data_IF_231594514522
#
_entry.id   IF_231594514522
#
_cell.length_a   1.000
_cell.length_b   1.000
_cell.length_c   1.000
_cell.angle_alpha   90.00
_cell.angle_beta   90.00
_cell.angle_gamma   90.00
#
_symmetry.space_group_name_H-M   'P 1'
#
loop_
_entity.id
_entity.type
_entity.pdbx_description
1 polymer ?
#
# COMPACT_ATOMS: atom_id res chain seq x y z
N UNK A 1 -11.03 -2.57 -7.14
CA UNK A 1 -10.13 -2.21 -8.52
C UNK A 1 -10.32 -0.82 -8.62
N UNK A 2 -11.00 -0.18 -8.61
CA UNK A 2 -10.47 1.67 -8.75
C UNK A 2 -9.63 2.22 -7.50
N UNK A 3 -10.13 1.92 -6.75
CA UNK A 3 -8.67 1.91 -5.20
C UNK A 3 -7.03 1.38 -6.04
N UNK A 4 -7.25 0.69 -5.80
CA UNK A 4 -5.75 -0.08 -6.95
C UNK A 4 -5.33 0.59 -8.48
N UNK A 5 -6.13 0.72 -9.03
CA UNK A 5 -6.04 1.43 -10.05
C UNK A 5 -5.54 2.68 -10.25
N UNK A 6 -6.42 3.11 -9.11
CA UNK A 6 -5.80 4.92 -8.99
C UNK A 6 -4.16 5.22 -8.75
N UNK A 7 -3.89 3.91 -7.56
CA UNK A 7 -2.77 3.84 -7.23
C UNK A 7 -1.56 3.63 -8.18
N UNK A 8 -1.59 3.18 -8.94
CA UNK A 8 -1.17 2.19 -10.00
C UNK A 8 -1.05 3.11 -11.50
N UNK A 9 -1.99 3.96 -11.34
CA UNK A 9 -2.20 4.93 -12.67
C UNK A 9 -1.42 6.16 -12.40
N UNK A 10 -1.83 6.81 -11.22
CA UNK A 10 -1.00 7.90 -10.62
C UNK A 10 0.88 7.76 -10.10
N UNK A 11 1.26 6.60 -10.32
CA UNK A 11 2.69 6.41 -9.84
C UNK A 11 3.01 6.24 -11.41
N UNK A 12 2.56 5.83 -12.33
CA UNK A 12 3.50 6.24 -13.75
C UNK A 12 2.98 7.26 -14.09
N UNK A 13 1.97 8.50 -14.22
CA UNK A 13 2.31 10.09 -14.31
C UNK A 13 2.72 10.70 -13.61
N UNK A 14 3.79 10.50 -12.43
CA UNK A 14 4.47 11.17 -11.52
C UNK A 14 5.63 11.53 -11.88
N UNK A 15 6.38 11.50 -13.47
CA UNK A 15 7.52 12.02 -13.77
C UNK A 15 6.69 13.50 -14.79
N UNK A 16 5.78 13.01 -15.00
CA UNK A 16 4.72 14.31 -15.85
C UNK A 16 3.89 15.04 -14.78
N UNK A 17 4.05 15.27 -13.98
CA UNK A 17 2.89 15.53 -12.91
C UNK A 17 4.17 16.44 -12.16
N UNK A 18 5.31 15.46 -11.62
CA UNK A 18 6.54 16.69 -11.24
C UNK A 18 7.03 17.75 -11.86
N UNK A 19 7.45 17.49 -13.19
CA UNK A 19 7.32 18.63 -14.71
C UNK A 19 6.61 19.66 -14.75
N UNK A 20 5.42 19.05 -15.13
CA UNK A 20 4.16 20.29 -15.03
C UNK A 20 4.15 20.92 -14.06
N UNK A 21 3.55 20.87 -12.78
CA UNK A 21 3.11 20.65 -11.86
C UNK A 21 4.66 21.75 -10.80
N UNK A 22 5.92 22.14 -11.11
CA UNK A 22 6.80 22.00 -10.32
C UNK A 22 7.37 21.91 -9.30
N UNK A 23 7.23 20.56 -8.86
CA UNK A 23 7.08 19.62 -7.57
C UNK A 23 9.18 19.52 -7.35
N UNK A 24 9.55 20.08 -6.54
CA UNK A 24 10.69 19.75 -6.09
C UNK A 24 11.36 18.51 -5.69
N UNK A 25 12.33 17.68 -5.79
CA UNK A 25 12.62 16.43 -6.57
C UNK A 25 11.87 15.32 -5.04
N UNK A 26 12.23 15.98 -4.17
CA UNK A 26 11.36 14.94 -2.73
C UNK A 26 10.05 14.89 -2.63
N UNK A 27 9.17 16.02 -3.20
CA UNK A 27 7.74 16.63 -2.93
C UNK A 27 7.09 15.70 -3.46
N UNK A 28 7.11 15.26 -4.70
CA UNK A 28 6.66 14.50 -5.68
C UNK A 28 5.94 13.46 -5.04
N UNK A 29 6.97 12.40 -3.70
CA UNK A 29 6.31 11.58 -3.31
C UNK A 29 5.36 11.50 -2.52
N UNK A 30 4.86 13.19 -2.07
CA UNK A 30 3.40 13.21 -1.24
C UNK A 30 2.22 13.23 -2.22
N UNK A 31 2.30 12.94 -3.43
CA UNK A 31 1.32 12.59 -4.19
C UNK A 31 0.45 11.18 -3.79
N UNK A 32 1.87 10.33 -3.91
CA UNK A 32 1.37 8.64 -3.05
C UNK A 32 0.81 8.79 -1.80
N UNK A 33 2.09 9.36 -1.04
CA UNK A 33 2.10 9.21 0.60
C UNK A 33 1.16 9.84 1.26
N UNK A 34 0.27 10.80 0.22
CA UNK A 34 -0.90 11.56 0.97
C UNK A 34 -2.26 10.86 1.54
N UNK A 35 -2.04 10.18 -0.28
CA UNK A 35 -3.26 8.95 -0.14
C UNK A 35 -3.22 7.92 0.67
N UNK A 36 -2.11 7.64 0.63
CA UNK A 36 -1.90 5.97 1.66
C UNK A 36 -2.09 6.06 2.99
N UNK A 37 -1.44 7.84 3.69
CA UNK A 37 -1.28 8.13 4.48
C UNK A 37 -2.93 8.32 5.29
N UNK A 38 -4.01 9.02 4.67
CA UNK A 38 -5.35 9.22 5.00
C UNK A 38 -5.77 8.28 4.72
N UNK A 39 -5.85 7.51 3.32
CA UNK A 39 -6.47 5.93 3.69
C UNK A 39 -6.18 5.12 4.46
N UNK A 40 -4.97 4.76 5.16
CA UNK A 40 -4.88 3.84 5.99
C UNK A 40 -5.03 4.52 7.00
N UNK A 41 -5.01 5.24 7.33
CA UNK A 41 -4.94 6.09 9.00
C UNK A 41 -6.65 5.97 9.19
N UNK A 42 -7.21 6.15 8.20
CA UNK A 42 -9.00 6.20 8.34
C UNK A 42 -9.74 4.90 8.11
N UNK A 43 -8.25 4.23 7.52
CA UNK A 43 -9.61 2.71 7.25
C UNK A 43 -10.60 2.21 8.55
N UNK A 44 -9.48 1.89 9.56
CA UNK A 44 -10.34 0.87 10.46
C UNK A 44 -11.45 2.26 11.27
N UNK A 45 -11.52 3.64 11.17
CA UNK A 45 -12.55 4.28 11.46
C UNK A 45 -13.66 4.16 10.53
N UNK A 46 -13.28 4.08 9.20
CA UNK A 46 -14.34 3.89 8.23
C UNK A 46 -14.92 3.05 8.05
N UNK A 47 -13.99 1.47 8.66
CA UNK A 47 -14.48 0.33 8.70
C UNK A 47 -16.13 0.21 9.60
N UNK A 48 -15.59 0.89 10.71
CA UNK A 48 -16.76 0.81 12.10
C UNK A 48 -17.67 1.70 11.39
N UNK A 49 -17.84 2.87 11.04
CA UNK A 49 -18.56 3.94 10.37
C UNK A 49 -19.48 3.19 9.72
N UNK A 50 -18.97 2.23 8.61
CA UNK A 50 -19.86 1.57 7.85
C UNK A 50 -20.56 0.64 8.81
N UNK A 51 -20.36 0.16 9.72
CA UNK A 51 -21.20 -0.65 10.85
C UNK A 51 -22.21 0.02 11.41
N UNK A 52 -21.91 1.43 12.06
CA UNK A 52 -22.53 1.97 12.84
C UNK A 52 -23.92 2.97 11.46
N UNK A 53 -23.09 3.70 10.27
CA UNK A 53 -24.33 4.65 10.06
C UNK A 53 -24.39 3.81 8.86
N UNK A 54 -24.52 2.60 8.21
CA UNK A 54 -24.99 1.92 7.14
C UNK A 54 -23.80 1.49 6.08
N UNK A 55 -23.36 0.52 5.15
CA UNK A 55 -22.48 0.06 4.56
C UNK A 55 -22.68 0.41 3.20
N UNK A 56 -24.09 0.03 3.23
CA UNK A 56 -24.41 1.06 1.89
C UNK A 56 -24.09 2.67 1.78
N UNK A 57 -24.26 3.37 2.73
CA UNK A 57 -24.29 4.80 2.84
C UNK A 57 -22.83 5.23 2.93
N UNK A 58 -22.14 4.54 3.55
CA UNK A 58 -20.31 4.98 3.10
C UNK A 58 -20.09 4.32 2.12
N UNK A 59 -20.22 3.42 1.77
CA UNK A 59 -19.86 3.17 -0.04
C UNK A 59 -19.97 4.14 -0.53
N UNK A 60 -21.42 4.32 -1.34
CA UNK A 60 -21.78 6.29 -1.73
C UNK A 60 -21.32 7.28 -1.39
N UNK A 61 -20.70 7.74 0.21
CA UNK A 61 -20.34 7.95 0.33
C UNK A 61 -19.05 8.96 0.10
N UNK A 62 -17.93 7.66 0.68
CA UNK A 62 -16.61 7.26 0.31
C UNK A 62 -16.53 7.40 -1.37
N UNK A 63 -17.47 6.94 -2.17
CA UNK A 63 -17.55 6.88 -3.20
C UNK A 63 -17.29 8.21 -3.75
N UNK A 64 -18.85 9.10 -3.69
CA UNK A 64 -18.49 10.85 -3.90
C UNK A 64 -17.25 11.40 -3.38
N UNK A 65 -16.68 11.09 -2.16
CA UNK A 65 -16.07 12.10 -1.86
C UNK A 65 -14.21 11.96 -2.53
N UNK A 66 -14.31 10.34 -3.33
CA UNK A 66 -13.44 10.02 -3.64
C UNK A 66 -13.38 10.75 -5.05
N UNK A 67 -14.56 10.66 -6.12
CA UNK A 67 -14.78 11.11 -7.42
C UNK A 67 -14.53 12.93 -6.96
N UNK A 68 -15.00 13.73 -6.13
CA UNK A 68 -15.13 14.89 -5.95
C UNK A 68 -13.47 14.90 -5.63
N UNK A 69 -12.82 14.76 -5.04
CA UNK A 69 -10.96 14.70 -4.92
C UNK A 69 -10.28 14.11 -5.95
N UNK A 70 -11.19 13.26 -6.92
CA UNK A 70 -10.29 13.21 -8.22
C UNK A 70 -10.88 14.20 -8.95
N UNK A 71 -11.83 15.02 -9.38
CA UNK A 71 -11.85 15.95 -10.06
C UNK A 71 -11.29 17.15 -9.29
N UNK A 72 -10.89 17.37 -8.67
CA UNK A 72 -10.05 18.43 -8.07
C UNK A 72 -8.73 18.32 -8.33
N UNK A 73 -8.29 17.40 -7.76
CA UNK A 73 -6.95 16.76 -8.47
C UNK A 73 -6.72 16.98 -9.47
N UNK A 74 -7.35 16.31 -10.70
CA UNK A 74 -7.24 16.70 -12.29
C UNK A 74 -7.19 17.77 -12.30
N UNK A 75 -7.95 18.63 -11.84
CA UNK A 75 -8.02 20.74 -12.01
C UNK A 75 -7.32 21.21 -11.27
N UNK A 76 -5.49 20.50 -10.40
CA UNK A 76 -4.92 20.85 -9.94
C UNK A 76 -4.00 21.77 -10.55
N UNK A 77 -3.95 23.14 -9.69
CA UNK A 77 -2.75 24.73 -10.51
C UNK A 77 -1.24 24.52 -9.98
N UNK A 78 -1.52 23.95 -8.77
CA UNK A 78 -0.10 23.96 -8.02
C UNK A 78 0.04 22.82 -6.92
N UNK A 79 1.34 22.17 -6.72
CA UNK A 79 1.45 20.97 -6.03
C UNK A 79 0.95 20.73 -4.28
N UNK A 80 0.63 21.59 -3.99
CA UNK A 80 -0.54 21.17 -2.62
C UNK A 80 -1.37 20.97 -2.77
N UNK A 81 -2.24 21.60 -4.12
CA UNK A 81 -3.58 21.60 -4.56
C UNK A 81 -3.71 19.70 -4.72
N UNK A 82 -3.11 19.84 -5.54
CA UNK A 82 -2.45 17.94 -5.70
C UNK A 82 -2.53 17.31 -4.89
N UNK A 83 -2.06 17.39 -3.60
CA UNK A 83 -1.37 16.75 -2.25
C UNK A 83 -2.52 16.86 -1.32
N UNK A 84 -3.39 18.03 -1.21
CA UNK A 84 -4.63 17.96 -0.48
C UNK A 84 -5.68 17.18 -1.57
N UNK A 85 -5.76 17.18 -2.87
CA UNK A 85 -6.73 16.31 -3.55
C UNK A 85 -6.42 14.52 -3.39
N UNK A 86 -5.51 14.55 -3.01
CA UNK A 86 -5.29 12.79 -2.93
C UNK A 86 -5.04 12.50 -1.30
N UNK A 87 -5.25 13.54 -0.25
CA UNK A 87 -5.19 13.42 0.70
C UNK A 87 -6.55 13.12 1.24
N UNK A 88 -7.74 13.83 0.53
CA UNK A 88 -9.24 13.29 0.48
C UNK A 88 -9.60 12.52 -0.09
N UNK A 89 -8.90 11.92 -1.60
CA UNK A 89 -9.09 10.69 -2.19
C UNK A 89 -8.90 9.74 -1.26
N UNK A 90 -8.19 9.69 -0.32
CA UNK A 90 -7.55 8.57 0.64
C UNK A 90 -8.74 8.74 1.52
N UNK A 91 -9.22 9.61 2.00
CA UNK A 91 -10.69 10.04 2.86
C UNK A 91 -11.60 8.78 2.25
N UNK A 92 -12.40 9.49 1.10
CA UNK A 92 -13.21 8.64 0.27
C UNK A 92 -12.88 7.12 0.17
N UNK A 93 -11.44 6.94 0.07
CA UNK A 93 -10.83 5.41 -0.59
C UNK A 93 -11.20 4.50 1.06
N UNK A 94 -10.83 4.77 2.16
CA UNK A 94 -11.04 4.62 3.46
C UNK A 94 -12.14 4.18 3.75
N UNK A 95 -13.75 5.03 3.12
CA UNK A 95 -15.01 4.54 3.58
C UNK A 95 -15.39 4.04 2.50
N UNK A 96 -15.00 3.70 1.32
CA UNK A 96 -15.29 3.05 0.10
C UNK A 96 -14.68 1.50 0.61
N UNK A 97 -13.24 1.33 0.21
CA UNK A 97 -12.96 -0.48 0.71
C UNK A 97 -13.44 -0.77 1.33
N UNK A 98 -13.61 -0.87 2.54
CA UNK A 98 -14.20 -1.60 3.97
C UNK A 98 -15.67 -1.98 3.78
N UNK A 99 -16.38 -0.68 3.17
CA UNK A 99 -17.94 -0.77 3.00
C UNK A 99 -17.80 -1.70 1.76
N UNK A 100 -17.45 -2.00 0.39
CA UNK A 100 -17.18 -2.91 -0.42
C UNK A 100 -17.11 -4.14 -0.29
N UNK A 101 -16.28 -4.67 1.01
CA UNK A 101 -16.07 -5.83 1.44
C UNK A 101 -17.41 -6.24 2.16
N UNK A 102 -17.48 -5.05 3.05
CA UNK A 102 -18.71 -5.27 4.20
C UNK A 102 -20.21 -6.36 3.26
N UNK A 103 -20.50 -5.05 2.40
CA UNK A 103 -21.38 -5.36 1.26
C UNK A 103 -21.30 -6.72 0.86
N UNK A 104 -20.12 -6.91 0.81
CA UNK A 104 -20.24 -8.39 -0.59
C UNK A 104 -20.40 -9.50 0.29
N UNK A 105 -20.36 -9.40 1.47
CA UNK A 105 -19.91 -10.55 2.81
C UNK A 105 -21.47 -10.50 3.33
N UNK A 106 -22.09 -9.61 3.29
CA UNK A 106 -23.22 -9.47 3.48
C UNK A 106 -24.78 -9.91 2.72
N UNK A 107 -23.92 -9.33 0.96
CA UNK A 107 -25.19 -10.16 0.02
C UNK A 107 -24.85 -11.83 0.07
N UNK A 108 -23.91 -11.91 -0.05
CA UNK A 108 -23.68 -13.83 -0.18
C UNK A 108 -23.46 -14.18 1.36
N UNK A 109 -24.01 -14.84 1.45
CA UNK A 109 -24.33 -15.18 3.52
C UNK A 109 -23.82 -16.74 3.43
N UNK A 110 -22.86 -17.27 2.91
CA UNK A 110 -21.53 -18.26 3.11
C UNK A 110 -21.91 -19.35 1.46
N UNK A 111 -21.28 -20.40 2.03
CA UNK A 111 -20.95 -21.58 0.87
C UNK A 111 -19.96 -20.52 -0.51
N UNK A 112 -20.36 -21.85 -2.01
CA UNK A 112 -19.76 -21.58 -3.12
C UNK A 112 -20.03 -20.22 -3.39
N UNK A 113 -20.95 -19.80 -3.70
CA UNK A 113 -20.95 -18.07 -4.00
C UNK A 113 -20.66 -17.13 -3.33
N UNK A 114 -20.28 -17.45 -1.95
CA UNK A 114 -19.65 -16.16 -1.40
C UNK A 114 -17.76 -16.42 -1.70
N UNK A 115 -17.51 -17.36 -1.81
CA UNK A 115 -15.57 -18.27 -2.14
C UNK A 115 -15.95 -17.42 -3.41
N UNK A 116 -16.88 -17.77 -4.77
CA UNK A 116 -16.56 -16.94 -5.79
C UNK A 116 -16.62 -15.63 -6.12
N UNK A 117 -17.67 -14.54 -4.72
CA UNK A 117 -17.88 -13.47 -5.28
C UNK A 117 -16.30 -13.25 -4.37
N UNK A 118 -15.59 -13.62 -3.07
CA UNK A 118 -14.98 -12.87 -2.45
C UNK A 118 -13.22 -13.52 -4.02
N UNK A 119 -13.14 -14.56 -4.45
CA UNK A 119 -12.22 -15.06 -5.37
C UNK A 119 -12.15 -13.39 -6.66
N UNK A 120 -13.60 -13.01 -7.13
CA UNK A 120 -13.60 -11.89 -7.85
C UNK A 120 -13.20 -11.13 -7.44
N UNK A 121 -13.47 -10.17 -6.20
CA UNK A 121 -13.13 -9.13 -5.45
C UNK A 121 -11.46 -9.35 -5.37
N UNK A 122 -10.99 -10.25 -5.05
CA UNK A 122 -9.28 -10.38 -5.03
C UNK A 122 -8.64 -10.38 -6.15
N UNK A 123 -9.13 -10.87 -7.50
CA UNK A 123 -9.23 -10.96 -8.77
C UNK A 123 -9.01 -9.59 -9.57
N UNK A 124 -9.90 -9.09 -8.94
CA UNK A 124 -9.97 -7.37 -9.15
C UNK A 124 -8.76 -6.36 -8.54
N UNK A 125 -8.21 -6.52 -7.62
CA UNK A 125 -6.66 -5.87 -7.17
C UNK A 125 -5.53 -6.63 -8.38
N UNK A 126 -5.83 -7.78 -8.61
CA UNK A 126 -4.71 -7.86 -9.26
C UNK A 126 -4.60 -7.61 -11.13
N UNK A 127 -6.35 -7.55 -11.72
CA UNK A 127 -6.45 -6.34 -12.83
C UNK A 127 -6.38 -5.38 -12.50
N UNK A 128 -6.64 -4.43 -11.37
CA UNK A 128 -6.55 -3.33 -11.38
C UNK A 128 -5.15 -2.23 -11.38
N UNK A 129 -4.47 -3.71 -10.79
CA UNK A 129 -2.87 -3.23 -10.69
C UNK A 129 -2.20 -3.04 -12.44
N UNK A 130 -2.56 -4.06 -13.22
CA UNK A 130 -2.27 -4.27 -14.74
C UNK A 130 -2.39 -3.36 -15.35
N UNK A 131 -4.42 -2.99 -15.79
CA UNK A 131 -4.86 -2.06 -15.99
C UNK A 131 -4.05 -0.54 -15.85
N UNK A 132 -4.03 -0.64 -14.50
CA UNK A 132 -3.73 0.66 -14.11
C UNK A 132 -2.28 1.17 -14.55
N UNK A 133 -1.31 0.08 -14.71
CA UNK A 133 0.31 0.56 -15.18
C UNK A 133 0.17 0.64 -16.77
N UNK A 134 -0.86 0.09 -17.62
CA UNK A 134 -0.72 0.35 -18.78
C UNK A 134 -1.63 1.11 -19.07
N UNK A 135 -2.50 1.53 -18.64
CA UNK A 135 -3.85 3.08 -18.85
C UNK A 135 -3.05 4.05 -18.33
N UNK A 136 -2.09 4.12 -17.63
CA UNK A 136 -1.78 4.86 -16.68
C UNK A 136 -0.75 5.19 -18.00
N UNK A 137 -0.12 4.56 -18.62
CA UNK A 137 1.06 5.12 -19.52
C UNK A 137 -0.03 5.70 -21.09
N UNK A 138 -0.58 4.74 -21.17
CA UNK A 138 -1.63 5.42 -22.46
C UNK A 138 -2.53 6.91 -22.27
N UNK A 139 -2.72 6.65 -20.87
CA UNK A 139 -4.20 8.11 -20.86
C UNK A 139 -2.40 9.13 -20.55
N UNK A 140 -1.64 9.09 -19.63
CA UNK A 140 -0.60 10.01 -19.21
C UNK A 140 0.19 10.62 -20.91
N UNK A 141 0.42 9.66 -21.82
CA UNK A 141 1.11 9.86 -23.04
C UNK A 141 0.12 10.71 -23.57
N UNK A 142 -1.25 9.84 -24.26
CA UNK A 142 -1.81 10.95 -24.99
C UNK A 142 -2.80 11.61 -25.05
N UNK A 143 -3.20 11.94 -23.37
CA UNK A 143 -4.05 13.28 -22.97
C UNK A 143 -3.66 13.66 -21.96
N UNK A 144 -2.04 13.70 -21.03
CA UNK A 144 -2.02 13.83 -20.03
C UNK A 144 -2.25 13.42 -19.01
N UNK A 145 -1.31 13.60 -17.83
CA UNK A 145 -1.77 13.36 -16.83
C UNK A 145 -2.67 13.65 -15.75
N UNK A 146 -3.40 14.63 -15.92
CA UNK A 146 -4.83 14.79 -15.48
C UNK A 146 -5.91 14.25 -15.67
N UNK A 147 -6.03 13.85 -16.66
CA UNK A 147 -6.62 12.35 -16.86
C UNK A 147 -6.84 11.39 -16.20
N UNK A 148 -5.55 11.13 -15.72
CA UNK A 148 -5.53 9.71 -14.93
C UNK A 148 -6.32 9.77 -13.39
N UNK A 149 -6.51 11.35 -13.26
CA UNK A 149 -7.83 11.85 -12.30
C UNK A 149 -8.46 11.31 -12.47
N UNK A 150 -9.58 12.49 -13.89
CA UNK A 150 -10.67 12.86 -14.41
C UNK A 150 -11.65 11.16 -14.45
N UNK A 151 -10.51 10.43 -14.77
CA UNK A 151 -10.93 8.67 -15.42
C UNK A 151 -11.75 8.43 -14.58
N UNK A 152 -11.79 9.06 -13.08
CA UNK A 152 -12.32 8.02 -11.80
C UNK A 152 -13.79 8.36 -12.05
N UNK A 153 -14.10 9.65 -12.54
CA UNK A 153 -15.17 10.71 -12.41
C UNK A 153 -16.28 10.03 -12.96
N UNK A 154 -16.31 9.43 -14.33
CA UNK A 154 -17.45 9.12 -14.86
C UNK A 154 -17.58 7.38 -14.58
N UNK A 155 -16.96 6.65 -13.97
CA UNK A 155 -16.74 5.61 -13.23
C UNK A 155 -17.53 5.15 -11.91
N UNK A 156 -16.83 6.31 -11.50
CA UNK A 156 -18.00 6.63 -9.78
C UNK A 156 -19.54 7.38 -10.19
N UNK A 157 -19.13 8.03 -11.37
CA UNK A 157 -20.62 8.61 -11.43
C UNK A 157 -21.57 7.26 -11.97
N UNK A 158 -21.24 6.54 -12.75
CA UNK A 158 -21.63 5.71 -13.05
C UNK A 158 -22.12 4.28 -11.86
N UNK A 159 -21.28 3.98 -11.06
CA UNK A 159 -21.49 3.22 -9.70
C UNK A 159 -22.72 3.98 -8.86
N UNK A 160 -22.35 5.31 -8.63
CA UNK A 160 -23.02 6.11 -7.40
C UNK A 160 -24.87 6.33 -8.15
N UNK A 161 -24.77 6.31 -9.40
CA UNK A 161 -26.47 6.04 -9.88
C UNK A 161 -26.53 4.68 -9.83
N UNK A 162 -26.13 3.47 -9.79
CA UNK A 162 -26.53 2.18 -9.78
C UNK A 162 -26.76 1.81 -8.19
N UNK A 163 -25.72 2.32 -7.43
CA UNK A 163 -25.74 1.95 -5.70
C UNK A 163 -26.94 2.19 -5.21
N UNK A 164 -28.06 2.77 -5.41
CA UNK A 164 -29.15 2.68 -4.65
C UNK A 164 -30.09 1.70 -5.34
N UNK A 165 -29.86 1.49 -6.45
CA UNK A 165 -30.92 0.26 -6.90
C UNK A 165 -30.42 -1.08 -7.29
N UNK A 166 -29.08 -1.18 -7.16
CA UNK A 166 -28.67 -2.24 -6.58
C UNK A 166 -28.61 -2.97 -5.37
N UNK A 167 -27.64 -2.18 -4.93
CA UNK A 167 -27.31 -2.52 -3.47
C UNK A 167 -28.64 -2.10 -2.21
N UNK A 168 -28.59 -3.28 -1.21
CA UNK A 168 -29.46 -3.23 -0.06
C UNK A 168 -28.38 -2.47 1.05
N UNK A 169 -29.41 -1.63 1.48
CA UNK A 169 -28.69 -1.34 2.92
C UNK A 169 -28.49 -2.38 4.20
N UNK A 170 -27.38 -2.19 4.38
CA UNK A 170 -26.78 -3.19 5.56
C UNK A 170 -26.60 -2.51 6.95
N UNK A 171 -26.76 -2.85 8.14
CA UNK A 171 -26.36 -2.27 8.96
C UNK A 171 -26.23 -3.40 10.21
N UNK A 172 -25.04 -3.04 10.80
CA UNK A 172 -24.96 -4.34 12.11
C UNK A 172 -25.81 -3.57 13.06
N UNK A 173 -26.27 -3.99 13.45
CA UNK A 173 -27.51 -3.38 14.85
C UNK A 173 -26.62 -3.69 16.14
N UNK A 174 -25.32 -4.85 16.31
CA UNK A 174 -24.74 -5.16 17.33
C UNK A 174 -23.59 -4.13 17.08
N UNK A 175 -23.53 -3.11 16.32
CA UNK A 175 -22.55 -2.45 16.09
C UNK A 175 -21.96 -1.56 17.40
N UNK A 176 -21.21 -1.16 18.00
CA UNK A 176 -20.66 -0.13 18.74
C UNK A 176 -21.42 1.27 18.30
N UNK A 177 -21.64 1.90 19.57
CA UNK A 177 -22.73 3.08 19.24
C UNK A 177 -21.73 4.50 19.12
N UNK A 178 -20.05 4.16 19.26
CA UNK A 178 -19.06 5.18 19.44
C UNK A 178 -17.97 5.13 18.37
N UNK A 179 -17.35 6.26 17.65
CA UNK A 179 -16.06 5.86 17.18
C UNK A 179 -15.58 6.86 17.94
N UNK A 180 -14.24 6.00 17.92
CA UNK A 180 -12.93 6.48 18.29
C UNK A 180 -12.46 7.73 17.58
N UNK A 181 -12.68 8.72 17.37
CA UNK A 181 -11.86 9.64 16.44
C UNK A 181 -10.52 10.00 16.92
N UNK A 182 -10.45 10.15 18.47
CA UNK A 182 -9.22 10.49 18.89
C UNK A 182 -7.82 9.36 18.86
N UNK A 183 -8.21 8.14 19.05
CA UNK A 183 -7.26 7.44 18.06
C UNK A 183 -7.03 7.30 17.08
N UNK A 184 -7.90 7.56 15.85
CA UNK A 184 -7.72 7.71 14.52
C UNK A 184 -7.45 8.63 13.87
N UNK A 185 -7.31 9.80 14.80
CA UNK A 185 -6.79 11.28 14.69
C UNK A 185 -5.51 11.24 15.21
N UNK A 186 -5.09 11.00 16.11
CA UNK A 186 -3.55 10.44 16.84
C UNK A 186 -2.73 9.77 16.19
N UNK A 187 -3.50 8.27 15.99
CA UNK A 187 -2.36 7.88 14.88
C UNK A 187 -2.39 7.89 13.34
N UNK A 188 -3.28 8.71 12.76
CA UNK A 188 -2.92 9.32 11.21
C UNK A 188 -2.02 10.57 11.44
N UNK A 189 -1.93 11.51 12.23
CA UNK A 189 -1.04 12.64 12.40
C UNK A 189 0.12 12.03 13.40
N UNK A 190 0.41 11.23 14.00
CA UNK A 190 1.70 10.72 14.39
C UNK A 190 2.37 10.29 13.48
N UNK A 191 1.31 9.55 12.31
CA UNK A 191 2.20 8.65 11.62
C UNK A 191 2.91 9.89 10.54
N UNK A 192 1.76 11.00 10.14
CA UNK A 192 1.78 11.76 9.26
C UNK A 192 3.33 12.55 9.72
N UNK A 193 3.77 13.08 10.54
CA UNK A 193 4.55 13.92 11.55
C UNK A 193 5.85 12.54 11.55
N UNK A 194 5.53 11.51 11.59
CA UNK A 194 7.15 10.57 11.24
C UNK A 194 7.29 10.40 9.70
N UNK A 195 6.46 10.45 8.94
CA UNK A 195 6.17 10.15 7.55
C UNK A 195 7.30 11.68 6.92
N UNK A 196 6.82 12.78 7.58
CA UNK A 196 7.43 14.38 7.03
C UNK A 196 8.82 14.36 7.66
N UNK A 197 8.77 14.16 8.71
CA UNK A 197 10.40 13.68 9.22
C UNK A 197 11.66 13.17 8.36
N UNK A 198 11.17 12.03 8.34
CA UNK A 198 12.29 11.06 7.27
C UNK A 198 12.03 11.78 5.45
N UNK A 199 10.76 12.63 5.30
CA UNK A 199 11.08 13.17 4.05
C UNK A 199 11.93 13.98 3.84
N UNK A 200 11.75 14.99 5.36
CA UNK A 200 12.89 16.52 5.18
C UNK A 200 13.70 16.30 5.46
N UNK A 201 14.38 15.16 6.11
CA UNK A 201 15.28 15.06 6.71
C UNK A 201 16.83 14.90 6.09
N UNK A 202 16.69 15.07 4.65
CA UNK A 202 17.44 15.47 3.41
C UNK A 202 18.03 16.77 3.40
N UNK A 203 16.30 17.00 3.20
CA UNK A 203 17.00 18.80 2.82
C UNK A 203 17.32 19.83 4.16
N UNK A 204 16.46 19.39 5.04
CA UNK A 204 16.78 20.06 6.55
C UNK A 204 18.04 19.51 7.57
N UNK A 205 18.64 17.94 7.39
CA UNK A 205 19.24 17.92 7.98
C UNK A 205 18.77 16.70 9.15
N UNK A 206 19.23 15.39 8.97
CA UNK A 206 18.54 14.75 10.19
C UNK A 206 18.74 15.16 11.80
N UNK A 207 19.57 15.84 11.93
CA UNK A 207 19.74 16.33 12.99
C UNK A 207 19.46 18.22 13.74
N UNK A 208 18.45 18.24 12.16
CA UNK A 208 18.29 19.68 12.61
C UNK A 208 16.79 19.73 13.83
N UNK A 209 16.57 20.67 13.95
CA UNK A 209 15.99 21.24 15.06
C UNK A 209 14.04 21.08 14.82
N UNK A 210 13.92 21.12 13.34
CA UNK A 210 12.89 20.91 12.50
C UNK A 210 12.53 19.11 12.67
N UNK A 211 13.83 18.69 12.19
CA UNK A 211 13.59 17.12 12.05
C UNK A 211 13.43 16.22 13.58
N UNK A 212 13.74 16.61 14.12
CA UNK A 212 13.85 16.24 15.70
C UNK A 212 12.95 17.11 16.29
N UNK A 213 11.85 17.63 16.11
CA UNK A 213 10.79 18.51 16.86
C UNK A 213 9.33 17.39 15.89
N UNK A 214 9.71 17.46 14.55
CA UNK A 214 8.69 16.88 14.41
C UNK A 214 8.64 15.03 14.58
N UNK A 215 9.24 14.52 14.34
CA UNK A 215 9.66 12.99 14.59
C UNK A 215 9.74 12.83 16.37
N UNK A 216 9.78 14.00 17.40
CA UNK A 216 9.22 13.71 18.89
C UNK A 216 7.97 14.14 18.75
N UNK A 217 7.34 14.71 17.82
CA UNK A 217 5.61 15.06 17.90
C UNK A 217 5.05 13.92 17.54
N UNK A 218 5.69 13.19 16.16
CA UNK A 218 4.57 12.42 15.86
C UNK A 218 5.15 10.82 16.97
N UNK A 219 6.37 10.83 17.69
CA UNK A 219 6.51 9.53 18.66
C UNK A 219 5.37 10.02 19.70
N UNK A 220 5.41 11.11 19.96
CA UNK A 220 4.40 11.50 20.93
C UNK A 220 2.84 11.05 20.74
N UNK A 221 2.70 11.84 19.84
CA UNK A 221 1.03 11.57 19.24
C UNK A 221 0.95 10.16 19.25
N UNK A 222 2.01 9.12 18.79
CA UNK A 222 1.91 7.71 18.56
C UNK A 222 1.26 6.70 20.03
N UNK A 223 2.61 7.66 21.20
CA UNK A 223 2.29 7.23 22.23
C UNK A 223 1.10 7.99 22.74
N UNK A 224 0.23 8.91 22.52
CA UNK A 224 -0.90 9.57 22.89
C UNK A 224 -2.43 8.27 22.17
N UNK A 225 -1.60 8.11 21.04
CA UNK A 225 -2.78 7.30 20.55
C UNK A 225 -2.71 5.89 21.41
N UNK A 226 -1.32 5.47 21.72
CA UNK A 226 -1.89 4.33 22.24
C UNK A 226 -2.54 4.09 24.05
N UNK A 227 -2.07 5.64 24.49
CA UNK A 227 -3.08 5.81 25.61
C UNK A 227 -4.13 5.79 25.29
N UNK A 228 -5.03 6.42 24.63
CA UNK A 228 -6.35 6.51 23.93
C UNK A 228 -7.02 5.35 23.90
N UNK A 229 -6.39 4.16 23.24
CA UNK A 229 -7.00 2.77 22.92
C UNK A 229 -7.08 2.09 24.20
N UNK A 230 -5.74 2.62 25.18
CA UNK A 230 -6.18 1.78 26.26
C UNK A 230 -7.48 2.02 27.20
N UNK A 231 -7.99 3.33 27.11
CA UNK A 231 -8.72 3.99 28.16
C UNK A 231 -10.22 4.13 27.18
N UNK A 232 -10.32 3.58 25.33
CA UNK A 232 -11.32 3.92 24.80
C UNK A 232 -11.99 2.92 25.05
N UNK A 233 -13.51 2.80 25.06
CA UNK A 233 -14.66 1.80 25.64
C UNK A 233 -14.76 0.68 24.15
N UNK A 234 -14.12 1.57 23.40
CA UNK A 234 -14.29 1.26 21.90
C UNK A 234 -13.23 1.13 21.07
N UNK A 235 -12.22 0.44 21.49
CA UNK A 235 -10.94 0.60 20.77
C UNK A 235 -10.57 0.63 19.08
N UNK A 236 -10.04 1.12 18.46
CA UNK A 236 -10.15 0.72 16.88
C UNK A 236 -9.33 0.04 16.32
N UNK A 237 -8.18 -0.34 17.56
CA UNK A 237 -7.28 -1.21 17.03
C UNK A 237 -6.93 -2.37 18.95
N UNK A 238 -7.61 -3.00 18.95
CA UNK A 238 -7.67 -3.98 20.31
C UNK A 238 -5.95 -3.93 20.57
N UNK A 239 -5.15 -3.28 21.32
CA UNK A 239 -3.99 -3.38 22.11
C UNK A 239 -3.55 -4.92 22.23
N UNK A 240 -4.28 -5.22 23.18
CA UNK A 240 -4.15 -7.06 23.29
C UNK A 240 -3.79 -7.57 21.94
N UNK A 241 -4.55 -8.11 21.19
CA UNK A 241 -4.36 -8.11 19.81
C UNK A 241 -2.96 -8.06 19.34
N UNK A 242 -2.72 -6.95 19.04
CA UNK A 242 -1.69 -6.57 18.46
C UNK A 242 -0.34 -6.78 19.60
N UNK A 243 -0.70 -6.83 20.82
CA UNK A 243 0.35 -7.61 21.61
C UNK A 243 1.07 -8.52 21.73
N UNK A 244 0.11 -9.71 20.96
CA UNK A 244 0.27 -11.16 20.23
C UNK A 244 1.60 -11.16 19.25
N UNK A 245 2.72 -11.99 20.09
CA UNK A 245 4.10 -11.58 19.29
C UNK A 245 3.68 -11.87 17.84
N UNK A 246 2.83 -13.32 17.66
CA UNK A 246 2.34 -13.81 16.43
C UNK A 246 1.77 -12.24 15.05
N UNK A 247 0.30 -11.77 16.00
CA UNK A 247 0.12 -10.70 15.04
C UNK A 247 1.48 -9.43 15.21
N UNK A 248 1.82 -8.89 15.80
CA UNK A 248 3.09 -8.10 15.88
C UNK A 248 4.28 -8.34 14.82
N UNK A 249 4.67 -9.60 14.76
CA UNK A 249 5.63 -9.84 14.00
C UNK A 249 5.04 -9.98 12.58
N UNK A 250 3.80 -10.44 12.49
CA UNK A 250 3.33 -10.92 10.75
C UNK A 250 3.08 -9.41 10.61
N UNK A 251 2.40 -8.47 11.33
CA UNK A 251 2.57 -7.18 10.79
C UNK A 251 3.53 -6.39 10.22
N UNK A 252 4.44 -6.30 10.97
CA UNK A 252 6.01 -5.99 11.43
C UNK A 252 6.04 -6.29 9.86
N UNK A 253 5.98 -7.54 9.55
CA UNK A 253 6.56 -8.22 8.26
C UNK A 253 5.81 -7.47 6.93
N UNK A 254 4.50 -7.45 7.22
CA UNK A 254 3.89 -6.43 6.31
C UNK A 254 4.20 -4.83 6.39
N UNK A 255 4.17 -4.55 6.95
CA UNK A 255 4.95 -2.85 6.93
C UNK A 255 6.22 -3.25 6.08
N UNK A 256 7.35 -3.69 6.48
CA UNK A 256 8.71 -4.20 5.30
C UNK A 256 8.36 -4.43 4.18
N UNK A 257 7.28 -5.29 4.15
CA UNK A 257 7.09 -5.97 2.81
C UNK A 257 6.79 -4.71 1.81
N UNK A 258 5.58 -4.21 2.11
CA UNK A 258 4.96 -2.72 1.52
C UNK A 258 5.96 -2.09 1.15
N UNK A 259 6.78 -1.49 1.91
CA UNK A 259 7.62 -0.74 2.17
C UNK A 259 8.42 -1.08 1.16
N UNK A 260 8.95 -1.96 0.48
CA UNK A 260 9.78 -2.83 -0.54
C UNK A 260 9.24 -2.38 -1.78
N UNK A 261 7.63 -3.03 -1.85
CA UNK A 261 7.18 -2.82 -3.19
C UNK A 261 7.03 -1.59 -3.66
N UNK A 262 6.81 -0.74 -2.27
CA UNK A 262 6.44 0.77 -2.46
C UNK A 262 7.69 1.40 -3.33
N UNK A 263 8.84 0.94 -2.82
CA UNK A 263 10.04 1.58 -2.98
C UNK A 263 10.36 1.17 -4.51
N UNK A 264 10.50 -0.21 -4.86
CA UNK A 264 10.66 -0.67 -6.06
C UNK A 264 9.87 -0.20 -6.84
N UNK A 265 8.25 0.23 -6.99
CA UNK A 265 7.55 0.61 -7.82
C UNK A 265 7.94 2.09 -8.58
N UNK A 266 7.86 3.03 -7.24
CA UNK A 266 8.79 4.28 -7.39
C UNK A 266 9.67 4.12 -8.56
N UNK A 267 11.13 3.73 -7.79
CA UNK A 267 11.98 3.65 -8.25
C UNK A 267 12.66 3.28 -9.96
N UNK A 268 11.42 2.05 -10.16
CA UNK A 268 11.71 1.52 -11.60
C UNK A 268 10.94 2.46 -12.78
N UNK A 269 9.50 3.15 -11.84
CA UNK A 269 9.26 4.61 -12.55
C UNK A 269 9.90 5.41 -12.80
N UNK A 270 10.79 6.56 -12.17
CA UNK A 270 12.01 6.86 -12.18
C UNK A 270 12.83 6.68 -13.00
N UNK A 271 13.71 5.48 -13.31
CA UNK A 271 14.20 4.68 -13.92
C UNK A 271 13.80 4.76 -15.16
N UNK A 272 12.67 4.06 -15.33
CA UNK A 272 11.94 4.05 -16.73
C UNK A 272 11.83 5.60 -17.68
N UNK A 273 11.53 6.76 -16.63
CA UNK A 273 10.99 7.79 -17.44
C UNK A 273 12.09 8.69 -17.40
N UNK A 274 12.40 9.54 -16.10
CA UNK A 274 13.80 10.28 -16.18
C UNK A 274 15.05 9.87 -16.22
N UNK A 275 15.66 8.66 -16.32
CA UNK A 275 16.81 7.96 -16.14
C UNK A 275 17.06 7.81 -17.72
N UNK A 276 16.03 6.66 -18.07
CA UNK A 276 16.21 6.51 -19.69
C UNK A 276 15.34 6.72 -21.04
N UNK A 277 14.68 8.02 -20.42
CA UNK A 277 13.78 8.63 -21.56
C UNK A 277 12.75 8.35 -21.77
N UNK A 278 12.28 7.38 -21.39
CA UNK A 278 11.24 6.25 -21.99
C UNK A 278 9.88 7.31 -21.80
N UNK A 279 9.06 6.86 -22.86
CA UNK A 279 7.26 7.73 -22.47
C UNK A 279 6.71 6.53 -21.50
N UNK A 280 5.29 7.34 -20.91
CA UNK A 280 4.84 6.72 -20.12
C UNK A 280 4.09 5.51 -20.38
N UNK A 281 3.69 5.31 -21.43
CA UNK A 281 3.57 4.35 -21.92
C UNK A 281 4.18 2.97 -22.36
N UNK A 282 5.54 3.49 -22.90
CA UNK A 282 6.75 2.53 -23.01
C UNK A 282 6.93 1.77 -21.24
N UNK A 283 7.19 2.98 -20.49
CA UNK A 283 7.66 2.68 -19.03
C UNK A 283 6.20 1.59 -18.32
N UNK A 284 5.00 2.08 -18.52
CA UNK A 284 3.78 1.14 -18.35
C UNK A 284 3.90 -0.30 -18.97
N UNK A 285 4.54 -0.51 -20.53
CA UNK A 285 4.49 -1.67 -21.17
C UNK A 285 5.94 -2.69 -20.27
N UNK A 286 6.64 -2.22 -19.77
CA UNK A 286 7.84 -2.40 -18.81
C UNK A 286 7.30 -3.15 -17.79
N UNK A 287 6.12 -2.76 -17.30
CA UNK A 287 6.14 -3.68 -15.97
C UNK A 287 5.09 -4.54 -16.23
N UNK A 288 4.70 -4.94 -17.40
CA UNK A 288 3.78 -6.11 -17.82
C UNK A 288 4.23 -7.30 -17.12
N UNK A 289 5.51 -7.64 -17.53
CA UNK A 289 6.46 -8.79 -17.29
C UNK A 289 6.14 -9.37 -16.13
N UNK A 290 6.44 -8.04 -14.77
CA UNK A 290 6.52 -7.73 -13.46
C UNK A 290 5.08 -8.22 -12.92
N UNK A 291 3.63 -7.77 -13.36
CA UNK A 291 2.37 -8.13 -13.22
C UNK A 291 1.95 -9.67 -13.57
N UNK A 292 2.79 -10.11 -15.02
CA UNK A 292 2.45 -11.62 -15.00
C UNK A 292 3.24 -12.57 -14.40
N UNK A 293 4.31 -11.85 -13.42
CA UNK A 293 5.17 -12.56 -12.54
C UNK A 293 3.79 -13.04 -11.03
N UNK A 294 3.63 -11.83 -11.09
CA UNK A 294 2.27 -11.71 -10.11
C UNK A 294 1.59 -12.98 -9.85
N UNK A 295 1.02 -12.80 -10.93
CA UNK A 295 -0.23 -14.05 -11.86
C UNK A 295 0.18 -15.23 -11.48
N UNK A 296 1.24 -15.39 -11.92
CA UNK A 296 1.89 -16.73 -11.92
C UNK A 296 2.47 -17.29 -9.82
N UNK A 297 3.02 -16.42 -9.71
CA UNK A 297 3.44 -16.55 -8.48
C UNK A 297 2.60 -16.50 -6.80
N UNK A 298 1.57 -16.04 -7.13
CA UNK A 298 0.63 -15.72 -6.18
C UNK A 298 0.06 -17.89 -6.12
N UNK A 299 -0.66 -18.10 -7.01
CA UNK A 299 -1.52 -19.83 -6.81
C UNK A 299 0.10 -20.41 -6.69
N UNK A 300 1.14 -20.11 -6.32
CA UNK A 300 2.41 -20.99 -6.31
C UNK A 300 2.69 -20.65 -4.54
N UNK A 301 2.57 -19.40 -4.34
CA UNK A 301 2.64 -18.89 -2.99
C UNK A 301 1.64 -20.00 -2.14
N UNK A 302 0.20 -20.03 -2.41
CA UNK A 302 -0.88 -20.70 -1.66
C UNK A 302 0.09 -22.17 -1.49
N UNK A 303 0.30 -23.02 -2.47
CA UNK A 303 0.92 -24.24 -2.56
C UNK A 303 1.92 -24.30 -1.72
N UNK A 304 2.90 -23.75 -2.14
CA UNK A 304 4.10 -23.22 -0.98
C UNK A 304 3.33 -23.23 0.23
N UNK A 305 2.37 -22.58 0.45
CA UNK A 305 2.31 -22.27 2.42
C UNK A 305 1.64 -23.70 2.73
N UNK A 306 0.94 -24.44 2.37
CA UNK A 306 0.39 -25.48 2.68
C UNK A 306 1.32 -26.48 3.05
N UNK A 307 2.50 -26.27 2.03
CA UNK A 307 3.44 -27.51 2.00
C UNK A 307 4.18 -27.34 3.15
N UNK A 308 5.21 -25.87 3.33
CA UNK A 308 6.44 -25.76 3.89
C UNK A 308 5.89 -24.42 5.31
N UNK A 309 4.99 -24.08 5.15
CA UNK A 309 4.20 -23.51 6.28
C UNK A 309 4.35 -22.08 5.82
N UNK A 310 3.82 -21.35 6.76
CA UNK A 310 3.63 -19.75 6.66
C UNK A 310 5.06 -18.95 6.51
N UNK A 311 5.90 -19.84 7.50
CA UNK A 311 6.92 -18.42 7.94
C UNK A 311 8.32 -19.00 6.72
N UNK A 312 7.94 -20.40 6.70
CA UNK A 312 9.47 -20.68 5.41
C UNK A 312 9.15 -20.17 4.11
N UNK A 313 7.50 -20.02 3.89
CA UNK A 313 6.97 -19.74 2.42
C UNK A 313 7.64 -17.97 2.57
N UNK A 314 7.41 -17.39 3.39
CA UNK A 314 7.18 -15.71 3.34
C UNK A 314 8.95 -15.63 3.36
N UNK A 315 9.82 -16.35 4.05
CA UNK A 315 11.20 -16.17 4.62
C UNK A 315 11.62 -16.36 2.95
N UNK A 316 11.54 -17.85 2.48
CA UNK A 316 11.79 -17.98 1.22
C UNK A 316 11.30 -16.60 -0.25
N UNK A 317 10.49 -15.91 0.53
CA UNK A 317 9.80 -15.21 -0.63
C UNK A 317 10.70 -13.93 -0.41
N UNK A 318 11.12 -13.30 0.69
CA UNK A 318 11.59 -12.05 0.80
C UNK A 318 13.29 -12.36 0.56
N UNK A 319 13.84 -13.70 0.90
CA UNK A 319 14.93 -13.81 -0.02
C UNK A 319 15.31 -14.09 -1.28
N UNK A 320 14.02 -14.14 -1.78
CA UNK A 320 14.24 -14.20 -3.84
C UNK A 320 13.68 -13.04 -3.90
N UNK A 321 12.89 -11.66 -3.53
CA UNK A 321 12.71 -10.38 -3.45
C UNK A 321 14.33 -9.72 -3.15
N UNK A 322 14.61 -9.75 -2.29
CA UNK A 322 15.84 -9.26 -1.79
C UNK A 322 16.73 -9.60 -3.05
N UNK A 323 17.05 -10.67 -3.34
CA UNK A 323 18.27 -10.96 -4.73
C UNK A 323 18.03 -10.68 -6.01
N UNK A 324 16.03 -10.50 -6.64
CA UNK A 324 16.14 -9.67 -7.53
C UNK A 324 16.03 -8.41 -6.99
N UNK A 325 15.72 -7.32 -6.12
CA UNK A 325 16.57 -6.56 -6.02
C UNK A 325 17.87 -6.01 -6.55
N UNK A 326 18.84 -6.71 -5.51
CA UNK A 326 20.42 -6.62 -6.02
C UNK A 326 20.30 -6.91 -7.39
N UNK A 327 19.80 -7.96 -8.00
CA UNK A 327 20.23 -7.81 -9.40
C UNK A 327 19.73 -6.41 -10.10
N UNK A 328 18.59 -6.11 -9.63
CA UNK A 328 18.31 -4.85 -10.50
C UNK A 328 19.48 -3.60 -10.34
N UNK A 329 19.36 -3.61 -8.93
CA UNK A 329 20.29 -2.43 -8.08
C UNK A 329 21.69 -2.18 -8.85
N UNK A 330 22.49 -3.47 -9.10
CA UNK A 330 23.81 -3.98 -9.95
C UNK A 330 23.34 -3.61 -11.61
N UNK A 331 22.44 -3.67 -12.06
CA UNK A 331 22.17 -3.85 -13.30
C UNK A 331 22.06 -2.64 -13.84
N UNK A 332 21.52 -1.49 -12.82
CA UNK A 332 20.90 -0.34 -13.54
C UNK A 332 22.22 0.89 -13.85
N UNK A 333 22.00 1.11 -15.42
CA UNK A 333 23.07 2.05 -15.99
C UNK A 333 22.19 2.63 -16.99
N UNK A 334 22.54 3.62 -17.81
CA UNK A 334 22.27 4.46 -18.90
C UNK A 334 22.34 3.96 -19.90
N UNK A 335 23.51 2.97 -20.40
CA UNK A 335 24.07 2.69 -21.76
C UNK A 335 23.34 1.07 -21.80
N UNK A 336 22.83 0.20 -20.92
CA UNK A 336 22.39 -1.29 -21.28
C UNK A 336 22.30 -2.10 -20.08
N UNK A 337 21.68 -2.79 -20.38
CA UNK A 337 20.97 -3.61 -19.55
C UNK A 337 19.57 -3.84 -19.18
N UNK A 338 18.79 -3.59 -19.60
CA UNK A 338 17.35 -3.35 -19.59
C UNK A 338 16.76 -5.44 -19.69
N UNK A 339 17.47 -6.05 -19.84
CA UNK A 339 16.68 -7.34 -19.98
C UNK A 339 17.00 -7.73 -18.84
N UNK A 340 17.94 -7.51 -18.23
CA UNK A 340 18.73 -8.17 -16.79
C UNK A 340 18.05 -7.05 -15.51
N UNK A 341 17.37 -5.77 -15.92
CA UNK A 341 16.82 -4.95 -14.79
C UNK A 341 15.39 -5.84 -14.90
N UNK A 342 14.65 -6.57 -16.53
CA UNK A 342 12.94 -6.60 -16.36
C UNK A 342 13.51 -8.24 -15.53
N UNK A 343 14.53 -9.03 -16.06
CA UNK A 343 14.58 -10.28 -15.29
C UNK A 343 14.46 -9.92 -13.14
N UNK A 344 15.58 -9.33 -13.25
CA UNK A 344 15.54 -8.96 -11.52
C UNK A 344 13.94 -8.58 -10.76
N UNK A 345 13.77 -7.40 -11.81
CA UNK A 345 12.41 -6.54 -11.44
C UNK A 345 11.09 -8.42 -11.20
N UNK A 346 11.42 -8.77 -12.58
CA UNK A 346 10.09 -10.46 -12.41
C UNK A 346 10.41 -11.13 -11.37
N UNK A 347 12.18 -11.55 -10.87
CA UNK A 347 12.34 -12.02 -9.69
C UNK A 347 12.04 -11.64 -8.56
N UNK A 348 12.39 -10.18 -8.05
CA UNK A 348 11.75 -9.57 -6.91
C UNK A 348 9.84 -9.58 -6.77
N UNK A 349 9.23 -9.63 -7.61
CA UNK A 349 8.17 -9.77 -7.63
C UNK A 349 7.22 -11.28 -7.42
N UNK A 350 7.87 -11.86 -8.24
CA UNK A 350 7.68 -12.88 -7.78
C UNK A 350 7.95 -13.74 -6.00
N UNK A 351 8.88 -13.03 -5.48
CA UNK A 351 9.61 -13.34 -4.16
C UNK A 351 8.74 -12.29 -3.31
N UNK A 352 8.24 -11.30 -4.05
CA UNK A 352 7.23 -10.44 -3.17
C UNK A 352 5.94 -11.30 -2.97
N UNK A 353 5.15 -12.00 -3.92
CA UNK A 353 4.20 -12.69 -3.89
C UNK A 353 4.20 -13.40 -2.84
N UNK A 354 5.23 -14.61 -3.12
CA UNK A 354 5.90 -15.48 -2.69
C UNK A 354 6.08 -15.33 -1.04
N UNK A 355 5.91 -14.10 -0.49
CA UNK A 355 6.00 -13.66 0.80
C UNK A 355 4.61 -13.30 1.21
N UNK A 356 3.96 -12.51 0.22
CA UNK A 356 2.46 -11.61 0.37
C UNK A 356 1.53 -12.82 1.21
N UNK A 357 1.04 -13.88 0.19
CA UNK A 357 -0.35 -14.88 0.91
C UNK A 357 0.46 -15.12 2.19
N UNK A 358 1.36 -16.15 2.27
CA UNK A 358 1.32 -16.45 4.13
C UNK A 358 1.32 -15.28 4.91
N UNK A 359 1.71 -14.16 4.80
CA UNK A 359 1.68 -13.04 5.52
C UNK A 359 0.39 -12.77 5.86
N UNK A 360 -0.41 -12.86 4.84
CA UNK A 360 -2.09 -12.03 5.01
C UNK A 360 -2.64 -13.26 5.71
N UNK A 361 -1.91 -14.73 5.55
CA UNK A 361 -2.91 -16.31 5.78
C UNK A 361 -2.28 -15.75 7.65
N UNK A 362 -1.05 -15.74 7.65
CA UNK A 362 -0.64 -15.19 9.21
C UNK A 362 -1.85 -14.40 10.26
N UNK A 363 -1.56 -13.25 9.33
CA UNK A 363 -2.32 -12.24 10.37
C UNK A 363 -3.63 -12.39 10.57
N UNK A 364 -4.47 -12.96 9.53
CA UNK A 364 -6.20 -13.27 9.55
C UNK A 364 -6.19 -14.81 10.85
N UNK A 365 -5.40 -15.60 10.30
CA UNK A 365 -5.22 -17.14 10.84
C UNK A 365 -5.26 -17.28 12.37
N UNK A 366 -4.41 -16.31 12.84
CA UNK A 366 -3.95 -16.51 14.29
C UNK A 366 -5.10 -15.97 15.27
N UNK A 367 -6.54 -15.17 14.85
CA UNK A 367 -7.62 -14.63 15.67
C UNK A 367 -8.85 -15.41 15.14
N UNK A 368 -9.62 -15.24 16.23
CA UNK A 368 -10.94 -15.51 16.33
C UNK A 368 -11.73 -15.57 15.09
N UNK A 369 -12.69 -16.17 14.70
CA UNK A 369 -13.63 -15.80 13.78
C UNK A 369 -14.31 -14.52 13.94
N UNK A 370 -14.52 -14.07 15.06
CA UNK A 370 -15.22 -12.65 15.37
C UNK A 370 -14.10 -11.56 15.26
N UNK A 371 -13.09 -11.78 15.78
CA UNK A 371 -11.79 -10.82 15.60
C UNK A 371 -11.44 -10.90 14.01
N UNK A 372 -11.51 -11.30 13.14
CA UNK A 372 -11.14 -11.32 11.91
C UNK A 372 -11.60 -10.76 10.74
N UNK A 373 -12.01 -9.59 10.75
CA UNK A 373 -12.82 -8.63 10.04
C UNK A 373 -11.60 -7.13 11.19
N UNK A 374 -11.78 -7.08 12.07
CA UNK A 374 -10.38 -6.48 12.55
C UNK A 374 -9.33 -6.86 12.46
N UNK A 375 -8.63 -8.05 12.41
CA UNK A 375 -6.62 -8.47 11.83
C UNK A 375 -6.90 -8.22 10.08
N UNK A 376 -7.86 -8.14 9.55
CA UNK A 376 -8.32 -7.35 8.08
C UNK A 376 -8.18 -6.04 7.96
N UNK A 377 -8.37 -5.65 8.74
CA UNK A 377 -8.13 -3.96 8.82
C UNK A 377 -7.00 -3.66 9.40
N UNK A 378 -6.29 -4.12 10.26
CA UNK A 378 -4.72 -3.86 10.96
C UNK A 378 -3.85 -4.26 9.69
N UNK A 379 -3.85 -5.28 8.94
CA UNK A 379 -3.35 -5.58 8.29
C UNK A 379 -3.14 -5.04 6.71
N UNK A 380 -4.16 -4.12 6.04
CA UNK A 380 -4.83 -3.26 5.29
C UNK A 380 -3.79 -2.10 6.15
N UNK A 381 -4.15 -1.58 7.26
CA UNK A 381 -3.67 -0.42 7.62
C UNK A 381 -1.94 -0.40 8.08
N UNK A 382 -1.82 -1.52 8.10
CA UNK A 382 -0.06 -2.07 7.83
C UNK A 382 0.53 -2.04 6.49
N UNK A 383 -0.27 -2.18 5.75
CA UNK A 383 -0.03 -2.20 4.57
C UNK A 383 0.27 -0.98 3.74
N UNK A 384 -0.90 -0.29 3.75
CA UNK A 384 -0.82 1.71 3.99
C UNK A 384 0.80 2.37 4.56
N UNK A 385 0.86 2.11 5.89
CA UNK A 385 1.76 2.55 6.38
C UNK A 385 3.20 2.17 5.99
N UNK A 386 2.84 0.74 5.18
CA UNK A 386 4.20 0.15 4.50
C UNK A 386 4.80 1.05 3.51
N UNK A 387 3.44 1.26 2.56
CA UNK A 387 3.48 2.23 1.29
C UNK A 387 4.31 3.14 1.16
N UNK A 388 3.57 3.99 2.49
CA UNK A 388 3.63 5.87 3.15
C UNK A 388 5.08 6.05 3.28
N UNK A 389 5.58 5.04 4.26
CA UNK A 389 7.15 4.75 4.61
C UNK A 389 7.92 4.60 3.88
N UNK A 390 7.53 3.49 2.67
CA UNK A 390 8.40 2.78 1.45
C UNK A 390 8.84 3.97 0.47
N UNK A 391 7.95 5.09 0.37
CA UNK A 391 8.09 5.89 -0.84
C UNK A 391 8.24 7.05 -0.45
N UNK A 392 8.36 7.65 0.66
CA UNK A 392 9.20 8.53 1.95
C UNK A 392 10.82 8.29 2.18
N UNK A 393 10.71 6.59 2.47
CA UNK A 393 12.13 6.28 2.78
C UNK A 393 13.10 6.07 1.34
N UNK A 394 12.79 5.88 0.40
CA UNK A 394 13.21 5.72 -0.83
C UNK A 394 13.77 7.19 -1.27
N UNK A 395 12.28 8.13 -1.42
CA UNK A 395 12.77 9.46 -1.76
C UNK A 395 13.54 10.19 -1.36
N UNK A 396 13.93 9.77 0.32
CA UNK A 396 14.95 10.50 1.00
C UNK A 396 16.40 9.45 0.37
N UNK A 397 16.11 8.69 0.32
CA UNK A 397 17.95 8.16 0.06
C UNK A 397 18.06 8.59 -1.05
N UNK A 398 17.30 8.67 -1.80
CA UNK A 398 17.68 8.92 -3.79
C UNK A 398 18.03 10.62 -3.53
N UNK A 399 17.61 11.74 -2.52
CA UNK A 399 18.04 12.76 -2.28
C UNK A 399 18.34 13.15 -1.71
N UNK A 400 19.25 12.47 -0.67
CA UNK A 400 20.39 12.54 0.41
C UNK A 400 22.15 12.00 -1.10
N UNK A 401 21.32 11.24 -1.89
CA UNK A 401 22.76 10.63 -2.84
C UNK A 401 23.12 11.54 -3.71
N UNK A 402 21.96 12.02 -4.25
CA UNK A 402 22.10 12.99 -5.48
C UNK A 402 22.90 14.92 -4.81
N UNK A 403 22.33 15.11 -3.60
CA UNK A 403 22.83 16.08 -2.56
C UNK A 403 24.84 15.78 -2.72
N UNK A 404 24.69 14.95 -2.77
CA UNK A 404 25.85 14.17 -2.19
C UNK A 404 27.05 14.14 -3.37
N UNK A 405 26.62 13.76 -4.69
CA UNK A 405 27.25 13.52 -6.04
C UNK A 405 27.57 14.71 -6.94
N UNK A 406 28.50 13.61 -7.92
CA UNK A 406 28.78 15.19 -9.11
C UNK A 406 27.50 15.23 -9.64
N UNK A 407 26.62 16.60 -9.89
CA UNK A 407 25.36 16.38 -10.23
C UNK A 407 25.37 15.73 -11.43
N UNK A 408 23.75 15.77 -12.26
CA UNK A 408 23.36 15.49 -13.62
C UNK A 408 22.96 14.10 -13.09
N UNK A 409 23.07 13.80 -14.50
CA UNK A 409 22.25 11.88 -14.66
C UNK A 409 22.91 11.00 -14.00
N UNK A 410 23.97 11.00 -13.71
CA UNK A 410 24.99 10.38 -12.31
C UNK A 410 24.31 10.17 -11.20
N UNK A 411 24.00 11.38 -10.80
CA UNK A 411 23.40 11.73 -9.56
C UNK A 411 22.09 10.66 -9.34
N UNK A 412 21.26 10.81 -10.22
CA UNK A 412 20.08 10.75 -10.30
C UNK A 412 20.16 8.67 -10.41
N UNK A 413 20.77 8.07 -11.18
CA UNK A 413 21.34 7.07 -11.60
C UNK A 413 21.51 5.98 -9.93
N UNK A 414 23.12 7.17 -9.37
CA UNK A 414 23.40 6.93 -8.06
C UNK A 414 22.09 6.54 -7.28
N UNK A 415 21.40 7.52 -6.82
CA UNK A 415 20.33 7.33 -6.16
C UNK A 415 19.20 6.44 -6.64
N UNK A 416 18.83 6.13 -7.19
CA UNK A 416 18.22 5.36 -7.42
C UNK A 416 18.48 4.03 -7.12
N UNK A 417 19.97 3.58 -7.68
CA UNK A 417 20.51 2.46 -7.14
C UNK A 417 20.40 2.09 -5.57
N UNK A 418 20.94 3.43 -5.02
CA UNK A 418 21.26 3.28 -3.20
C UNK A 418 19.52 2.81 -2.54
N UNK A 419 18.57 3.47 -3.48
CA UNK A 419 17.07 3.59 -3.21
C UNK A 419 16.97 1.70 -3.63
N UNK A 420 17.03 1.04 -4.37
CA UNK A 420 16.51 -0.24 -4.42
C UNK A 420 18.16 -0.93 -3.68
N UNK A 421 19.20 -0.57 -3.04
CA UNK A 421 20.15 -0.89 -2.58
C UNK A 421 19.49 -1.10 -0.74
N UNK A 422 18.88 0.33 -0.72
CA UNK A 422 17.65 0.15 0.77
C UNK A 422 16.57 -0.68 0.96
N UNK A 423 15.76 -0.91 -0.19
CA UNK A 423 14.80 -1.60 -0.21
C UNK A 423 15.08 -3.15 -0.34
N UNK A 424 16.29 -3.54 -0.91
CA UNK A 424 16.92 -5.15 -0.33
C UNK A 424 17.40 -5.20 0.70
N UNK A 425 18.00 -4.00 1.49
CA UNK A 425 17.96 -4.16 2.87
C UNK A 425 16.95 -4.32 3.70
N UNK A 426 15.96 -4.11 3.85
CA UNK A 426 14.55 -3.47 4.25
C UNK A 426 13.87 -5.19 4.27
N UNK A 427 14.14 -6.01 2.91
CA UNK A 427 13.97 -7.31 2.89
C UNK A 427 14.35 -8.45 3.35
N UNK A 428 15.81 -8.19 3.51
CA UNK A 428 16.55 -9.05 4.28
C UNK A 428 16.61 -8.98 5.88
N UNK A 429 15.99 -7.84 6.42
CA UNK A 429 15.46 -7.26 7.92
C UNK A 429 14.35 -8.00 7.88
N UNK A 430 13.13 -8.17 6.87
CA UNK A 430 12.22 -8.78 7.40
C UNK A 430 12.44 -9.91 7.06
N UNK A 431 13.21 -10.88 6.50
CA UNK A 431 13.60 -12.38 6.42
C UNK A 431 14.36 -12.77 7.50
N UNK A 432 14.97 -11.96 8.18
CA UNK A 432 16.08 -11.64 9.53
C UNK A 432 14.61 -11.77 10.61
N UNK A 433 13.46 -10.69 10.87
CA UNK A 433 12.29 -10.28 11.31
C UNK A 433 11.61 -12.08 11.87
N UNK A 434 11.51 -12.83 10.32
CA UNK A 434 10.76 -13.84 10.26
C UNK A 434 11.75 -14.91 11.05
N UNK A 435 12.62 -15.18 10.16
CA UNK A 435 13.62 -16.27 11.03
C UNK A 435 14.01 -16.13 12.62
N UNK A 436 13.50 -15.07 13.31
CA UNK A 436 14.19 -14.75 14.80
C UNK A 436 12.56 -15.00 15.48
N UNK A 437 11.78 -14.43 14.65
CA UNK A 437 10.80 -13.86 15.75
C UNK A 437 9.04 -14.73 15.33
N UNK A 438 9.28 -14.86 14.09
CA UNK A 438 7.62 -15.60 13.73
C UNK A 438 7.97 -17.61 14.15
N UNK A 439 7.07 -17.86 14.92
CA UNK A 439 6.73 -19.24 15.23
C UNK A 439 6.58 -20.28 14.05
N UNK A 440 6.84 -21.20 13.76
CA UNK A 440 6.76 -22.14 12.87
C UNK A 440 5.32 -22.50 13.57
N UNK A 441 4.47 -22.56 12.63
CA UNK A 441 2.81 -22.27 12.79
C UNK A 441 2.88 -24.24 12.20
N UNK A 442 2.73 -25.13 13.65
CA UNK A 442 2.50 -26.06 13.65
C UNK A 442 1.52 -26.94 12.30
N UNK A 443 2.57 -26.89 10.93
CA UNK A 443 1.44 -28.25 10.23
C UNK A 443 1.27 -29.75 10.72
N UNK A 444 0.64 -29.61 12.16
CA UNK A 444 0.69 -30.92 12.93
C UNK A 444 -0.71 -30.71 13.40
N UNK A 445 -1.75 -29.66 13.68
CA UNK A 445 -3.17 -30.31 13.60
C UNK A 445 -4.25 -30.86 12.74
N UNK A 446 -4.27 -31.33 11.52
CA UNK A 446 -4.59 -32.36 11.06
C UNK A 446 -4.98 -33.77 11.24
N UNK A 447 -4.24 -34.19 12.32
CA UNK A 447 -3.97 -35.62 12.35
C UNK A 447 -4.57 -36.26 13.96
N UNK A 448 -5.70 -35.41 14.35
CA UNK A 448 -6.00 -35.75 15.45
C UNK A 448 -8.03 -35.94 15.67
N UNK A 449 -8.56 -36.35 14.51
CA UNK A 449 -9.76 -36.21 14.25
C UNK A 449 -10.66 -37.73 13.17
N UNK A 450 -9.36 -38.40 13.00
CA UNK A 450 -10.01 -39.88 13.06
C UNK A 450 -9.39 -41.08 13.83
N UNK A 451 -9.76 -41.50 14.96
CA UNK A 451 -9.85 -42.47 15.75
C UNK A 451 -11.09 -42.97 15.97
N UNK A 452 -11.30 -44.19 15.71
CA UNK A 452 -13.01 -44.97 16.18
C UNK A 452 -13.66 -44.52 16.76
#
# INVERSE_FOLDING_TARGET
LVAVLDVTIVTIALPSVRRELGFSGGEVQWVLTGYALSFGGLLLLMGRAGDLYGRRRMFVAGLAVFAAASLWGGLAWAPWVLVAARLLQGVGGAALVPASLALLTATFAGGEERNRAMGVYGAMAGVGFALGMVLGGVITEFLGWRWVLFVNVPVALAVLSLAPVVIRESKDDRAPCTLDLAGAATATLGLAAMIYAVSEAPYNGWVSPTTICTAASGTVLLGVFVTVERRAAEPLAPLPILGRRGVAVTNSAVVLKSMVGAAQLFVLTLYFQDALGYTPLQAGLLFVPMTAASVVASPLAGQLTSRLGERRTAARGFAITAAGLVMVASCLSSEGGLVAVLFGMVVAEAGFMIANVPLTIAATGEVGDDERGLASGVLSTSTEFGNALGWAAVAAVIAAVAESGPGGEDALLSGLRWGLWSAATIAALALVLLILFMRSGIAGKKRGLHAP
#
